data_IF_695914715849
#
_entry.id   IF_695914715849
#
_cell.length_a   1.000
_cell.length_b   1.000
_cell.length_c   1.000
_cell.angle_alpha   90.00
_cell.angle_beta   90.00
_cell.angle_gamma   90.00
#
_symmetry.space_group_name_H-M   'P 1'
#
loop_
_entity.id
_entity.type
_entity.pdbx_description
1 polymer ?
#
# COMPACT_ATOMS: atom_id res chain seq x y z
N UNK A 1 27.83 -0.17 27.09
CA UNK A 1 27.75 -1.93 26.94
C UNK A 1 26.16 -2.19 26.60
N UNK A 2 26.11 -2.55 25.68
CA UNK A 2 24.92 -2.61 25.66
C UNK A 2 24.02 -3.90 26.13
N UNK A 3 23.72 -3.80 27.56
CA UNK A 3 23.82 -5.03 27.82
C UNK A 3 22.75 -6.30 27.93
N UNK A 4 22.24 -7.04 26.46
CA UNK A 4 21.35 -8.13 26.35
C UNK A 4 19.94 -7.08 25.65
N UNK A 5 19.94 -8.13 24.34
CA UNK A 5 18.55 -7.83 23.78
C UNK A 5 18.68 -6.90 22.76
N UNK A 6 19.03 -5.65 22.51
CA UNK A 6 19.73 -4.91 21.63
C UNK A 6 19.22 -5.13 20.22
N UNK A 7 18.90 -4.26 19.38
CA UNK A 7 18.84 -4.54 17.65
C UNK A 7 19.29 -3.35 16.79
N UNK A 8 20.19 -4.03 15.84
CA UNK A 8 20.76 -2.74 15.16
C UNK A 8 20.05 -2.69 13.84
N UNK A 9 20.30 -1.31 13.68
CA UNK A 9 19.33 -0.68 12.07
C UNK A 9 20.01 0.33 12.30
N UNK A 10 19.95 0.40 10.76
CA UNK A 10 21.49 1.21 9.84
C UNK A 10 22.86 1.10 10.69
N UNK A 11 23.16 0.16 11.16
CA UNK A 11 24.80 -0.27 11.59
C UNK A 11 24.69 0.63 13.38
N UNK A 12 23.56 1.16 13.67
CA UNK A 12 23.56 1.70 15.03
C UNK A 12 23.53 0.73 16.15
N UNK A 13 23.25 0.67 17.31
CA UNK A 13 23.01 -0.21 17.89
C UNK A 13 21.39 0.51 19.07
N UNK A 14 20.71 -0.02 18.69
CA UNK A 14 19.54 0.44 19.74
C UNK A 14 19.44 -0.61 20.63
N UNK A 15 18.65 0.14 21.82
CA UNK A 15 17.75 -0.73 23.14
C UNK A 15 16.46 -1.07 22.23
N UNK A 16 16.23 -2.51 22.44
CA UNK A 16 14.85 -2.98 22.24
C UNK A 16 13.67 -2.06 22.48
N UNK A 17 13.39 -1.51 23.99
CA UNK A 17 12.16 -0.57 23.77
C UNK A 17 12.44 1.01 23.23
N UNK A 18 13.47 1.32 23.05
CA UNK A 18 14.15 2.88 22.35
C UNK A 18 13.75 2.40 21.15
N UNK A 19 13.67 1.37 20.23
CA UNK A 19 13.39 0.95 18.55
C UNK A 19 11.98 1.04 18.59
N UNK A 20 11.05 1.97 18.59
CA UNK A 20 9.71 2.38 18.52
C UNK A 20 9.08 2.97 17.08
N UNK A 21 7.95 2.66 16.45
CA UNK A 21 7.46 3.54 15.67
C UNK A 21 7.43 5.37 16.21
N UNK A 22 7.65 5.76 14.93
CA UNK A 22 7.40 7.32 15.18
C UNK A 22 6.16 7.67 15.61
N UNK A 23 4.99 7.06 14.97
CA UNK A 23 3.90 7.27 14.97
C UNK A 23 3.28 7.06 16.40
N UNK A 24 3.48 5.56 16.49
CA UNK A 24 2.23 5.01 17.38
C UNK A 24 3.23 3.98 19.08
N UNK A 25 4.38 4.70 18.68
CA UNK A 25 5.46 4.33 19.79
C UNK A 25 5.34 2.60 20.50
N UNK A 26 4.84 2.12 19.47
CA UNK A 26 4.90 0.93 19.74
C UNK A 26 6.44 -0.19 19.22
N UNK A 27 7.11 -0.83 20.01
CA UNK A 27 8.16 -1.45 19.83
C UNK A 27 8.39 -2.40 18.37
N UNK A 28 9.14 -1.57 17.68
CA UNK A 28 9.79 -2.33 16.11
C UNK A 28 10.34 -3.93 16.02
N UNK A 29 10.86 -4.30 16.92
CA UNK A 29 11.61 -5.06 17.56
C UNK A 29 11.70 -6.56 17.54
N UNK A 30 11.52 -7.06 16.29
CA UNK A 30 10.62 -8.58 15.77
C UNK A 30 9.47 -8.03 14.78
N UNK A 31 9.60 -7.20 14.56
CA UNK A 31 8.06 -6.69 13.61
C UNK A 31 8.38 -6.54 12.80
N UNK A 32 7.66 -6.57 11.25
CA UNK A 32 7.53 -5.45 9.95
C UNK A 32 7.91 -4.08 10.55
N UNK A 33 8.81 -3.25 10.05
CA UNK A 33 8.85 -1.87 10.17
C UNK A 33 9.72 -1.09 8.50
N UNK A 34 9.25 -0.23 8.40
CA UNK A 34 10.28 0.18 7.19
C UNK A 34 10.36 2.10 7.67
N UNK A 35 11.35 2.79 7.09
CA UNK A 35 11.73 4.01 7.60
C UNK A 35 11.69 5.09 6.21
N UNK A 36 11.16 6.40 6.80
CA UNK A 36 11.02 7.50 6.36
C UNK A 36 11.39 8.43 6.29
N UNK A 37 12.30 9.54 6.24
CA UNK A 37 12.95 10.44 6.78
C UNK A 37 14.07 10.35 7.59
N UNK A 38 14.62 9.08 7.76
CA UNK A 38 15.59 8.64 8.88
C UNK A 38 14.70 8.10 9.82
N UNK A 39 13.23 8.49 9.93
CA UNK A 39 12.56 8.02 11.62
C UNK A 39 12.05 6.09 10.77
N UNK A 40 11.84 5.53 12.02
CA UNK A 40 11.26 4.40 11.78
C UNK A 40 9.72 4.07 12.27
N UNK A 41 8.72 3.72 11.14
CA UNK A 41 7.68 3.56 11.51
C UNK A 41 7.10 1.78 11.00
N UNK A 42 5.61 1.36 12.31
CA UNK A 42 5.81 0.27 11.92
C UNK A 42 5.06 -0.08 10.10
N UNK A 43 4.76 -1.01 10.22
CA UNK A 43 4.52 -1.32 8.49
C UNK A 43 2.92 -0.60 8.57
N UNK A 44 2.11 -0.91 9.40
CA UNK A 44 0.76 -0.46 9.62
C UNK A 44 0.98 1.20 9.65
N UNK A 45 1.14 1.63 10.55
CA UNK A 45 1.58 3.72 10.69
C UNK A 45 1.97 4.06 9.49
N UNK A 46 3.15 3.42 8.82
CA UNK A 46 3.63 4.09 6.93
C UNK A 46 2.37 3.42 6.22
N UNK A 47 2.10 2.51 5.90
CA UNK A 47 0.74 2.33 5.12
C UNK A 47 -0.14 3.51 5.30
N UNK A 48 -0.85 3.59 6.57
CA UNK A 48 -1.32 4.96 6.72
C UNK A 48 -1.32 5.90 6.19
N UNK A 49 -0.05 6.49 6.45
CA UNK A 49 0.51 7.99 6.53
C UNK A 49 0.96 8.51 5.03
N UNK A 50 2.03 7.08 4.48
CA UNK A 50 2.28 7.64 3.31
C UNK A 50 2.03 6.73 2.47
N UNK A 51 1.21 5.42 2.09
CA UNK A 51 1.18 4.59 1.22
C UNK A 51 -0.35 5.49 0.26
N UNK A 52 0.33 4.96 -1.28
CA UNK A 52 -1.03 5.33 -1.82
C UNK A 52 -2.24 4.80 -1.67
N UNK A 53 -3.53 5.02 -1.81
CA UNK A 53 -4.75 4.42 -1.59
C UNK A 53 -5.34 3.90 -2.61
N UNK A 54 -6.20 2.84 -3.18
CA UNK A 54 -6.60 2.02 -3.66
C UNK A 54 -7.59 2.55 -3.77
N UNK A 55 -7.87 3.43 -5.37
CA UNK A 55 -9.36 3.95 -5.55
C UNK A 55 -10.37 3.41 -5.43
N UNK A 56 -10.60 1.58 -6.02
CA UNK A 56 -11.60 0.67 -5.56
C UNK A 56 -11.93 0.64 -4.04
N UNK A 57 -11.06 0.58 -3.30
CA UNK A 57 -11.40 -0.21 -1.64
C UNK A 57 -10.84 0.59 -0.90
N UNK A 58 -10.09 1.98 -1.40
CA UNK A 58 -10.27 3.16 -0.19
C UNK A 58 -8.38 2.26 0.54
N UNK A 59 -8.29 1.39 0.62
CA UNK A 59 -7.26 0.60 1.20
C UNK A 59 -5.91 1.24 0.71
N UNK A 60 -4.68 1.36 1.87
CA UNK A 60 -3.76 1.85 1.38
C UNK A 60 -3.20 0.37 0.58
N UNK A 61 -1.97 0.60 -0.75
CA UNK A 61 -1.37 0.33 -1.38
C UNK A 61 -0.04 -0.33 -0.70
N UNK A 62 0.00 -1.38 0.39
CA UNK A 62 1.47 -1.47 1.17
C UNK A 62 1.97 -1.91 0.30
N UNK A 63 3.46 -2.20 -0.04
CA UNK A 63 4.09 -3.17 -0.46
C UNK A 63 4.47 -4.40 0.53
N UNK A 64 3.82 -5.08 1.48
CA UNK A 64 3.88 -5.84 2.14
C UNK A 64 3.41 -7.33 1.18
N UNK A 65 4.13 -8.05 0.55
CA UNK A 65 4.17 -9.13 -0.10
C UNK A 65 4.80 -9.40 -1.45
N UNK A 66 4.86 -7.79 -1.67
CA UNK A 66 5.24 -7.99 -3.60
C UNK A 66 4.47 -7.82 -4.63
N UNK A 67 3.14 -7.03 -3.96
CA UNK A 67 1.94 -7.07 -4.44
C UNK A 67 2.72 -5.54 -5.21
N UNK A 68 2.47 -6.29 -6.61
CA UNK A 68 2.31 -5.32 -8.20
C UNK A 68 0.73 -4.15 -8.14
N UNK A 69 1.10 -3.10 -8.25
CA UNK A 69 0.02 -2.31 -8.12
C UNK A 69 -0.26 -1.38 -10.06
N UNK A 70 -1.48 -1.31 -9.61
CA UNK A 70 -1.91 -0.32 -11.53
C UNK A 70 -2.08 0.76 -10.82
N UNK A 71 -1.37 1.63 -11.45
CA UNK A 71 -1.37 3.27 -11.78
C UNK A 71 -1.96 3.78 -13.38
N UNK A 72 -2.64 4.69 -12.97
CA UNK A 72 -3.33 5.28 -14.39
C UNK A 72 -3.88 6.89 -13.73
N UNK A 73 -3.29 7.81 -14.76
CA UNK A 73 -3.96 9.13 -14.49
C UNK A 73 -4.39 9.39 -12.90
N UNK A 74 -2.59 9.27 -11.86
CA UNK A 74 -2.70 9.67 -10.48
C UNK A 74 -4.03 8.59 -9.80
N UNK A 75 -4.44 7.69 -10.53
CA UNK A 75 -5.03 6.89 -9.81
C UNK A 75 -4.25 5.55 -9.71
N UNK A 76 -4.45 4.81 -8.74
CA UNK A 76 -3.85 3.56 -8.19
C UNK A 76 -4.53 2.46 -7.76
N UNK A 77 -5.07 1.31 -8.47
CA UNK A 77 -5.49 0.06 -7.66
C UNK A 77 -4.55 -1.22 -7.09
N UNK A 78 -5.03 -1.78 -6.68
CA UNK A 78 -4.29 -3.15 -6.32
C UNK A 78 -4.94 -3.96 -7.18
N UNK A 79 -3.92 -5.00 -7.84
CA UNK A 79 -4.20 -5.57 -9.29
C UNK A 79 -5.46 -6.38 -8.98
N UNK A 80 -5.49 -6.80 -8.00
CA UNK A 80 -7.18 -7.72 -7.64
C UNK A 80 -8.29 -6.88 -7.68
N UNK A 81 -8.09 -5.51 -7.46
CA UNK A 81 -9.34 -4.18 -7.66
C UNK A 81 -9.21 -3.41 -8.71
N UNK A 82 -8.28 -3.82 -9.60
CA UNK A 82 -8.27 -3.28 -11.27
C UNK A 82 -9.92 -4.05 -11.82
N UNK A 83 -11.06 -3.81 -12.12
CA UNK A 83 -11.89 -4.88 -11.92
C UNK A 83 -12.89 -3.56 -12.69
N UNK A 84 -13.81 -3.80 -13.85
CA UNK A 84 -14.78 -3.66 -14.23
C UNK A 84 -15.94 -3.06 -13.59
N UNK A 85 -16.32 -1.96 -13.03
CA UNK A 85 -17.33 -1.07 -12.26
C UNK A 85 -18.66 -2.08 -12.40
N UNK A 86 -19.25 -2.96 -13.38
CA UNK A 86 -20.74 -2.91 -13.96
C UNK A 86 -20.16 -4.67 -13.55
N UNK A 87 -19.19 -5.13 -14.62
CA UNK A 87 -19.50 -6.89 -14.75
C UNK A 87 -18.77 -7.50 -13.36
N UNK A 88 -17.20 -6.74 -12.96
CA UNK A 88 -16.49 -7.28 -12.02
C UNK A 88 -15.23 -8.13 -12.72
N UNK A 89 -15.47 -7.91 -14.00
CA UNK A 89 -14.37 -8.92 -14.80
C UNK A 89 -12.81 -7.99 -14.52
N UNK A 90 -11.97 -8.60 -14.49
CA UNK A 90 -10.50 -8.30 -14.42
C UNK A 90 -10.36 -7.62 -15.52
N UNK A 91 -9.42 -6.17 -15.77
CA UNK A 91 -9.01 -5.74 -16.53
C UNK A 91 -7.63 -5.58 -16.74
N UNK A 92 -6.71 -6.36 -16.14
CA UNK A 92 -5.18 -6.25 -15.96
C UNK A 92 -4.91 -6.73 -17.32
N UNK A 93 -4.26 -6.23 -17.77
CA UNK A 93 -3.78 -6.46 -19.04
C UNK A 93 -4.92 -6.71 -20.67
N UNK A 94 -5.80 -6.16 -20.06
CA UNK A 94 -6.73 -5.52 -20.94
C UNK A 94 -7.14 -4.00 -21.19
N UNK A 95 -7.98 -3.64 -22.12
CA UNK A 95 -8.73 -2.48 -22.52
C UNK A 95 -9.19 -2.09 -21.61
N UNK A 96 -9.81 -0.82 -21.14
CA UNK A 96 -10.80 -0.13 -20.19
C UNK A 96 -11.26 0.96 -20.55
N UNK A 97 -12.16 1.55 -20.37
CA UNK A 97 -12.30 2.84 -20.54
C UNK A 97 -13.10 4.08 -19.18
N UNK A 98 -12.49 4.97 -18.98
CA UNK A 98 -12.75 5.56 -17.15
C UNK A 98 -13.96 6.51 -17.38
N UNK A 99 -15.20 6.19 -16.52
CA UNK A 99 -16.05 6.60 -16.76
C UNK A 99 -16.18 7.48 -15.27
N UNK A 100 -15.66 8.59 -15.37
CA UNK A 100 -15.84 9.39 -13.84
C UNK A 100 -15.06 8.76 -13.15
N UNK A 101 -15.45 8.35 -11.95
CA UNK A 101 -14.53 7.59 -10.57
C UNK A 101 -14.31 6.15 -11.14
N UNK A 102 -15.23 5.62 -12.41
CA UNK A 102 -15.01 3.82 -12.26
C UNK A 102 -14.23 3.77 -13.49
N UNK A 103 -13.95 2.74 -13.79
CA UNK A 103 -13.44 1.94 -15.13
C UNK A 103 -14.02 0.83 -15.30
N UNK A 104 -14.43 0.61 -17.04
CA UNK A 104 -15.23 -0.18 -17.75
C UNK A 104 -14.55 -0.90 -18.32
N UNK A 105 -14.99 -2.21 -18.68
CA UNK A 105 -14.21 -2.55 -19.72
C UNK A 105 -15.23 -2.38 -21.51
N UNK A 106 -14.69 -2.78 -22.05
CA UNK A 106 -15.37 -2.03 -23.18
C UNK A 106 -16.19 -2.31 -23.96
N UNK A 107 -16.84 -4.02 -23.14
CA UNK A 107 -18.17 -4.44 -23.37
C UNK A 107 -19.67 -3.18 -22.62
N UNK A 108 -19.07 -3.51 -21.45
CA UNK A 108 -19.98 -2.10 -20.18
C UNK A 108 -20.23 -0.89 -21.18
N UNK A 109 -18.68 -0.57 -21.38
CA UNK A 109 -18.71 0.64 -21.55
C UNK A 109 -19.79 1.10 -23.03
N UNK A 110 -19.66 -0.11 -23.80
CA UNK A 110 -20.96 0.15 -25.08
C UNK A 110 -22.12 -0.11 -24.92
N UNK A 111 -22.32 -0.51 -24.10
CA UNK A 111 -23.37 -0.75 -23.33
C UNK A 111 -24.39 0.12 -22.63
N UNK A 112 -24.02 1.02 -22.03
CA UNK A 112 -24.11 1.77 -21.42
C UNK A 112 -24.07 3.60 -22.42
N UNK A 113 -23.89 2.91 -23.38
CA UNK A 113 -23.41 4.58 -24.49
C UNK A 113 -24.98 3.98 -25.66
N UNK A 114 -25.42 3.16 -25.33
CA UNK A 114 -27.07 2.63 -25.85
C UNK A 114 -28.44 2.89 -24.98
#
# INVERSE_FOLDING_TARGET
VITSGGVTYKNEPWHRECFTCTHCNITLAGQRFTSRDEKPYCAECFGELFAKRCTACVKPITGIGGTRFISFEDRHWHHDCFVCASCKASLVGRGFITDGPDILCPDCAKQKLM
#
